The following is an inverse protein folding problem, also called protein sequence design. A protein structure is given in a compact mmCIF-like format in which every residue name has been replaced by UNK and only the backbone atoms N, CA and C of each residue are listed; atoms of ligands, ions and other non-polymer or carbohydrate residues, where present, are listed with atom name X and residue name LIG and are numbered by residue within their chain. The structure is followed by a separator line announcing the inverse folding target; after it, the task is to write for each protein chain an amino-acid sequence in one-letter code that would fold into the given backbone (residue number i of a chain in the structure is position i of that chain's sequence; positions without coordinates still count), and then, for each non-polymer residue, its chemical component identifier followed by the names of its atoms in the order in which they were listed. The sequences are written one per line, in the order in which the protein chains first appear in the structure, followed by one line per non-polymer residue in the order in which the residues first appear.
data_IF_354216372962
#
_entry.id   IF_354216372962
#
_cell.length_a   1.000
_cell.length_b   1.000
_cell.length_c   1.000
_cell.angle_alpha   90.00
_cell.angle_beta   90.00
_cell.angle_gamma   90.00
#
_symmetry.space_group_name_H-M   'P 1'
#
loop_
_entity.id
_entity.type
_entity.pdbx_description
1 polymer ?
#
# COMPACT_ATOMS: atom_id res chain seq x y z
N UNK A 1 -22.48 -15.67 4.67
CA UNK A 1 -23.59 -15.80 6.01
C UNK A 1 -23.09 -15.22 7.24
N UNK A 2 -22.57 -16.47 8.22
CA UNK A 2 -22.26 -16.56 9.22
C UNK A 2 -20.99 -15.34 9.66
N UNK A 3 -20.50 -14.96 9.04
CA UNK A 3 -19.18 -13.91 9.06
C UNK A 3 -20.22 -12.12 8.81
N UNK A 4 -20.85 -12.22 8.45
CA UNK A 4 -22.04 -10.83 8.55
C UNK A 4 -22.67 -10.69 9.51
N UNK A 5 -23.32 -11.86 9.91
CA UNK A 5 -23.82 -11.83 11.80
C UNK A 5 -22.80 -11.37 12.84
N UNK A 6 -21.50 -11.94 12.75
CA UNK A 6 -20.53 -11.33 13.23
C UNK A 6 -20.33 -9.95 13.68
N UNK A 7 -19.88 -9.28 12.45
CA UNK A 7 -20.17 -8.04 11.95
C UNK A 7 -20.98 -7.28 12.48
N UNK A 8 -22.44 -7.82 11.87
CA UNK A 8 -23.56 -7.13 12.57
C UNK A 8 -23.87 -7.14 14.67
N UNK A 9 -23.52 -8.51 15.20
CA UNK A 9 -23.40 -8.30 16.51
C UNK A 9 -22.13 -7.43 17.05
N UNK A 10 -20.77 -7.13 16.39
CA UNK A 10 -20.02 -6.40 16.51
C UNK A 10 -20.40 -5.05 16.69
N UNK A 11 -20.89 -4.36 15.48
CA UNK A 11 -21.50 -3.15 15.18
C UNK A 11 -22.61 -2.71 16.28
N UNK A 12 -23.74 -3.34 16.94
CA UNK A 12 -24.80 -3.09 17.39
C UNK A 12 -23.93 -2.90 19.01
N UNK A 13 -23.12 -4.05 18.91
CA UNK A 13 -23.06 -3.65 20.88
C UNK A 13 -21.93 -2.54 20.84
N UNK A 14 -20.66 -2.65 19.81
CA UNK A 14 -19.95 -1.13 19.26
C UNK A 14 -21.31 0.14 19.19
N UNK A 15 -22.73 -0.01 19.33
CA UNK A 15 -23.51 1.06 19.35
C UNK A 15 -23.81 1.31 20.37
N UNK A 16 -24.20 0.05 21.45
CA UNK A 16 -24.48 0.34 22.72
C UNK A 16 -23.38 0.57 23.54
N UNK A 17 -22.61 0.18 23.73
CA UNK A 17 -21.22 0.80 24.32
C UNK A 17 -21.18 2.21 24.08
N UNK A 18 -21.63 2.57 23.13
CA UNK A 18 -21.44 4.30 22.62
C UNK A 18 -22.45 4.77 23.32
N UNK A 19 -23.46 4.22 23.40
CA UNK A 19 -24.95 4.97 24.46
C UNK A 19 -25.33 4.73 25.60
N UNK A 20 -25.00 3.19 26.40
CA UNK A 20 -25.23 3.19 27.24
C UNK A 20 -23.79 2.93 28.74
N UNK A 21 -23.94 3.52 29.59
CA UNK A 21 -23.31 3.88 30.49
C UNK A 21 -23.08 2.48 31.13
N UNK A 22 -23.55 1.27 30.92
CA UNK A 22 -23.58 -0.14 31.33
C UNK A 22 -22.56 -0.97 30.75
N UNK A 23 -21.71 -1.07 32.09
CA UNK A 23 -20.58 -1.48 31.58
C UNK A 23 -20.33 -3.38 31.76
N UNK A 24 -21.42 -4.42 32.20
CA UNK A 24 -21.93 -5.25 32.20
C UNK A 24 -22.39 -5.79 31.07
N UNK A 25 -22.51 -6.98 31.20
CA UNK A 25 -23.22 -7.96 29.95
C UNK A 25 -24.30 -7.52 30.03
N UNK A 26 -25.40 -7.82 31.58
CA UNK A 26 -26.10 -7.42 31.58
C UNK A 26 -26.92 -6.32 31.21
N UNK A 27 -26.34 -5.27 32.00
CA UNK A 27 -26.97 -3.98 31.55
C UNK A 27 -26.57 -3.64 30.53
N UNK A 28 -25.72 -3.87 29.54
CA UNK A 28 -25.97 -4.02 28.08
C UNK A 28 -26.65 -4.34 27.60
N UNK A 29 -27.08 -5.81 27.94
CA UNK A 29 -28.51 -6.59 27.57
C UNK A 29 -29.72 -5.79 27.94
N UNK A 30 -30.13 -6.23 28.92
CA UNK A 30 -30.83 -5.37 29.37
C UNK A 30 -31.18 -3.75 28.32
N UNK A 31 -30.47 -2.57 28.42
CA UNK A 31 -30.30 -1.49 28.05
C UNK A 31 -30.92 -1.87 26.42
N UNK A 32 -30.12 -2.55 25.89
CA UNK A 32 -30.25 -2.64 24.14
C UNK A 32 -31.93 -3.44 23.91
N UNK A 33 -32.05 -4.41 25.23
CA UNK A 33 -33.59 -4.91 24.94
C UNK A 33 -34.85 -3.42 25.31
N UNK A 34 -34.51 -2.86 26.51
CA UNK A 34 -35.71 -1.49 26.25
C UNK A 34 -35.53 -0.57 25.13
N UNK A 35 -34.30 -0.37 24.59
CA UNK A 35 -34.68 0.60 23.29
C UNK A 35 -34.99 -0.17 22.40
N UNK A 36 -34.89 -1.34 21.89
CA UNK A 36 -35.76 -2.39 21.04
C UNK A 36 -37.32 -1.89 20.90
N UNK A 37 -37.32 -2.68 22.08
CA UNK A 37 -38.76 -2.63 22.80
C UNK A 37 -39.84 -1.47 22.21
N UNK A 38 -39.15 -0.29 22.87
CA UNK A 38 -39.67 1.09 23.26
C UNK A 38 -39.90 1.59 21.81
N UNK A 39 -38.46 1.56 20.69
CA UNK A 39 -38.69 2.27 19.66
C UNK A 39 -39.07 1.49 18.37
N UNK A 40 -39.16 0.38 18.70
CA UNK A 40 -39.36 -0.92 17.70
C UNK A 40 -40.53 -1.75 17.41
N UNK A 41 -41.02 -2.00 18.68
CA UNK A 41 -41.74 -2.45 19.46
C UNK A 41 -41.81 -4.16 19.62
N UNK A 42 -40.15 -4.71 18.99
CA UNK A 42 -39.94 -5.75 19.32
C UNK A 42 -39.56 -6.74 20.72
N UNK A 43 -40.42 -7.61 21.12
CA UNK A 43 -39.66 -8.01 22.68
C UNK A 43 -38.96 -9.03 22.22
N UNK A 44 -37.16 -8.57 22.16
CA UNK A 44 -35.96 -9.23 22.40
C UNK A 44 -35.43 -9.67 24.12
N UNK A 45 -35.96 -10.59 24.56
CA UNK A 45 -35.02 -10.62 25.67
C UNK A 45 -33.56 -10.37 25.71
N UNK A 46 -33.09 -9.19 27.69
CA UNK A 46 -32.08 -9.28 27.83
C UNK A 46 -31.33 -10.67 27.80
N UNK A 47 -31.95 -12.01 28.14
CA UNK A 47 -31.02 -13.17 28.34
C UNK A 47 -30.47 -13.58 26.69
N UNK A 48 -31.28 -13.23 25.51
CA UNK A 48 -30.68 -13.56 24.49
C UNK A 48 -29.93 -12.80 24.19
N UNK A 49 -30.37 -11.79 24.29
CA UNK A 49 -29.04 -10.50 24.10
C UNK A 49 -27.70 -10.98 24.64
N UNK A 50 -27.50 -11.16 26.32
CA UNK A 50 -26.72 -11.71 26.93
C UNK A 50 -25.94 -13.34 26.05
N UNK A 51 -26.90 -14.01 25.30
CA UNK A 51 -25.98 -15.00 24.90
C UNK A 51 -25.48 -14.32 23.31
N UNK A 52 -25.69 -13.34 22.70
CA UNK A 52 -25.17 -13.08 21.36
C UNK A 52 -24.23 -12.30 22.28
N UNK A 53 -23.98 -11.38 23.17
CA UNK A 53 -22.53 -11.05 23.18
C UNK A 53 -21.55 -11.72 23.89
N UNK A 54 -22.16 -12.82 24.54
CA UNK A 54 -21.16 -13.76 25.38
C UNK A 54 -20.59 -14.59 24.33
N UNK A 55 -21.23 -14.88 23.02
CA UNK A 55 -20.73 -15.58 21.94
C UNK A 55 -19.87 -15.34 20.69
N UNK A 56 -20.80 -13.79 20.60
CA UNK A 56 -20.15 -12.88 19.49
C UNK A 56 -18.97 -12.39 19.78
N UNK A 57 -19.30 -11.64 21.07
CA UNK A 57 -18.31 -10.68 21.15
C UNK A 57 -16.73 -11.08 22.08
N UNK A 58 -17.45 -11.95 23.56
CA UNK A 58 -16.28 -12.05 24.50
C UNK A 58 -15.76 -13.39 24.21
N UNK A 59 -16.57 -14.17 23.07
CA UNK A 59 -16.41 -16.06 23.12
C UNK A 59 -16.16 -16.80 23.73
N UNK A 60 -16.88 -16.37 25.31
CA UNK A 60 -17.29 -17.26 26.41
C UNK A 60 -18.30 -18.49 26.22
N UNK A 61 -19.00 -17.94 25.05
CA UNK A 61 -20.17 -19.22 24.69
C UNK A 61 -19.94 -19.39 23.47
N UNK A 62 -21.05 -20.77 23.09
CA UNK A 62 -21.10 -21.02 21.63
C UNK A 62 -21.82 -20.00 20.48
N UNK A 63 -21.27 -19.29 19.76
CA UNK A 63 -22.12 -18.84 18.98
C UNK A 63 -23.92 -19.02 18.58
N UNK A 64 -24.81 -18.58 19.05
CA UNK A 64 -25.99 -19.17 18.64
C UNK A 64 -26.93 -18.24 17.93
N UNK A 65 -26.97 -18.47 16.38
CA UNK A 65 -27.72 -17.68 15.17
C UNK A 65 -28.90 -17.56 15.74
N UNK A 66 -29.02 -15.73 15.89
CA UNK A 66 -30.02 -15.34 15.68
C UNK A 66 -31.28 -15.64 14.54
N UNK A 67 -32.75 -15.34 14.99
CA UNK A 67 -33.82 -15.65 13.97
C UNK A 67 -33.60 -14.50 12.56
N UNK A 68 -34.45 -14.67 12.09
CA UNK A 68 -34.59 -13.60 10.60
C UNK A 68 -35.23 -11.97 11.05
N UNK A 69 -35.77 -12.31 12.47
CA UNK A 69 -36.83 -11.18 13.05
C UNK A 69 -35.60 -10.87 13.74
N UNK A 70 -34.83 -11.11 14.74
CA UNK A 70 -33.71 -10.40 15.25
C UNK A 70 -32.45 -10.07 14.43
N UNK A 71 -32.28 -10.62 13.56
CA UNK A 71 -31.50 -10.25 12.38
C UNK A 71 -32.05 -8.63 11.95
N UNK A 72 -33.58 -8.66 11.62
CA UNK A 72 -33.65 -7.49 10.96
C UNK A 72 -33.70 -6.43 11.94
N UNK A 73 -34.24 -6.70 13.02
CA UNK A 73 -34.78 -5.42 13.85
C UNK A 73 -32.94 -4.62 14.72
N UNK A 74 -32.19 -5.75 14.64
CA UNK A 74 -30.84 -5.59 15.15
C UNK A 74 -30.36 -4.20 13.78
N UNK A 75 -30.85 -4.95 12.56
CA UNK A 75 -30.13 -3.94 11.80
C UNK A 75 -30.75 -2.95 11.72
N UNK A 76 -32.20 -2.59 11.81
CA UNK A 76 -33.44 -1.37 11.79
C UNK A 76 -32.47 -0.51 13.09
N UNK A 77 -32.05 -1.18 14.10
CA UNK A 77 -31.22 -0.31 15.56
C UNK A 77 -30.38 0.07 15.17
N UNK A 78 -29.15 -0.06 13.96
CA UNK A 78 -28.34 0.39 13.62
C UNK A 78 -28.41 1.06 12.10
N UNK A 79 -29.80 1.63 11.85
CA UNK A 79 -30.17 2.32 10.35
C UNK A 79 -30.35 1.78 9.41
N UNK A 80 -30.37 0.09 9.22
CA UNK A 80 -30.39 -0.63 7.73
C UNK A 80 -32.30 -0.73 8.06
N UNK A 81 -32.79 -0.92 6.77
CA UNK A 81 -33.76 -1.33 6.21
C UNK A 81 -34.55 -2.88 6.66
N UNK A 82 -33.10 -3.92 6.68
CA UNK A 82 -33.37 -5.16 7.40
C UNK A 82 -31.79 -6.00 7.10
N UNK A 83 -31.35 -7.16 7.51
CA UNK A 83 -30.22 -7.97 7.59
C UNK A 83 -29.52 -8.09 5.74
N UNK A 84 -30.58 -8.34 5.45
CA UNK A 84 -30.22 -8.44 3.43
C UNK A 84 -29.58 -6.69 3.47
N UNK A 85 -30.17 -5.69 3.56
CA UNK A 85 -29.83 -3.99 3.14
C UNK A 85 -28.78 -3.98 4.11
N UNK A 86 -28.25 -4.57 5.34
CA UNK A 86 -27.12 -4.39 6.22
C UNK A 86 -25.94 -5.21 5.39
N UNK A 87 -26.35 -6.69 5.15
CA UNK A 87 -25.47 -7.07 4.23
C UNK A 87 -25.07 -6.35 2.85
N UNK A 88 -26.06 -5.88 1.82
CA UNK A 88 -26.07 -5.00 0.44
C UNK A 88 -25.04 -4.16 0.88
N UNK A 89 -25.31 -3.41 1.93
CA UNK A 89 -24.60 -2.30 2.03
C UNK A 89 -23.04 -2.28 2.71
N UNK A 90 -22.46 -3.29 3.03
CA UNK A 90 -21.26 -3.31 3.38
C UNK A 90 -20.22 -4.30 2.48
N UNK A 91 -21.55 -5.37 2.13
CA UNK A 91 -20.47 -5.56 0.61
C UNK A 91 -19.73 -4.28 -0.16
N UNK A 92 -20.97 -3.79 -0.61
CA UNK A 92 -20.52 -3.01 -1.49
C UNK A 92 -19.24 -1.52 -1.04
N UNK A 93 -19.31 -1.46 0.22
CA UNK A 93 -18.47 -1.11 0.89
C UNK A 93 -16.66 -1.57 1.13
N UNK A 94 -16.69 -2.85 0.66
CA UNK A 94 -15.89 -3.29 1.44
C UNK A 94 -15.18 -3.25 -0.21
N UNK A 95 -15.80 -3.69 -1.18
CA UNK A 95 -16.13 -3.52 -3.03
C UNK A 95 -15.22 -2.28 -3.05
N UNK A 96 -15.56 -1.24 -2.34
CA UNK A 96 -15.47 0.05 -2.83
C UNK A 96 -13.80 0.55 -2.00
N UNK A 97 -13.61 0.19 -1.05
CA UNK A 97 -12.33 0.19 -0.07
C UNK A 97 -11.19 -0.44 -0.93
N UNK A 98 -11.47 -2.12 -1.38
CA UNK A 98 -10.46 -2.69 -2.25
C UNK A 98 -10.51 -2.07 -3.57
N UNK A 99 -11.11 -1.85 -4.16
CA UNK A 99 -10.82 -0.75 -5.35
C UNK A 99 -9.77 0.50 -5.46
N UNK A 100 -10.33 1.22 -4.44
CA UNK A 100 -9.94 2.78 -3.89
C UNK A 100 -8.30 2.53 -3.65
N UNK A 101 -7.93 1.07 -2.65
CA UNK A 101 -6.83 0.28 -2.49
C UNK A 101 -5.62 -0.06 -3.77
N UNK A 102 -6.09 -0.91 -4.43
CA UNK A 102 -5.60 -1.00 -6.02
C UNK A 102 -5.41 -0.38 -7.03
N UNK A 103 -6.48 0.98 -7.00
CA UNK A 103 -6.44 1.81 -8.10
C UNK A 103 -5.11 2.56 -6.92
N UNK A 104 -5.03 3.51 -5.67
CA UNK A 104 -4.07 3.46 -5.39
C UNK A 104 -2.42 2.74 -5.60
N UNK A 105 -2.60 1.90 -5.18
CA UNK A 105 -0.93 0.77 -5.62
C UNK A 105 -1.18 0.99 -7.05
N UNK A 106 -2.26 1.02 -7.91
CA UNK A 106 -1.47 1.41 -9.41
C UNK A 106 -1.21 2.34 -9.80
N UNK A 107 -2.06 4.00 -8.99
CA UNK A 107 -1.15 4.74 -9.36
C UNK A 107 0.20 4.71 -8.68
N UNK A 108 0.43 4.32 -7.50
CA UNK A 108 1.80 4.33 -7.05
C UNK A 108 2.80 3.56 -8.05
N UNK A 109 2.37 2.48 -8.66
CA UNK A 109 3.47 1.67 -9.19
C UNK A 109 3.82 2.46 -10.99
N UNK A 110 2.66 3.21 -11.31
CA UNK A 110 3.15 3.75 -12.80
C UNK A 110 3.67 4.61 -11.83
N UNK A 111 3.40 5.91 -11.33
CA UNK A 111 4.37 6.41 -10.98
C UNK A 111 5.83 6.15 -10.77
N UNK A 112 5.83 5.02 -9.81
CA UNK A 112 7.26 4.31 -9.88
C UNK A 112 7.81 3.77 -11.00
N UNK A 113 7.10 3.44 -11.85
CA UNK A 113 7.87 2.81 -12.86
C UNK A 113 8.45 4.19 -14.04
N UNK A 114 7.84 5.53 -14.03
CA UNK A 114 8.12 6.39 -14.95
C UNK A 114 9.24 6.96 -14.39
N UNK A 115 9.35 7.41 -12.60
CA UNK A 115 10.54 7.56 -12.29
C UNK A 115 11.74 7.06 -12.71
N UNK A 116 12.02 5.55 -12.65
CA UNK A 116 12.27 4.47 -12.65
C UNK A 116 13.02 4.71 -14.51
N UNK A 117 11.87 4.61 -15.35
CA UNK A 117 12.55 4.82 -16.81
C UNK A 117 12.88 6.54 -17.11
N UNK A 118 12.97 7.53 -16.11
CA UNK A 118 13.48 8.57 -16.74
C UNK A 118 15.14 8.57 -16.22
N UNK A 119 14.93 7.42 -14.86
CA UNK A 119 16.74 7.04 -14.25
C UNK A 119 17.09 6.75 -15.27
N UNK A 120 16.99 5.89 -15.81
CA UNK A 120 17.59 4.94 -17.12
C UNK A 120 17.92 5.58 -18.33
N UNK A 121 16.99 6.50 -18.39
CA UNK A 121 17.25 7.30 -19.54
C UNK A 121 18.66 8.59 -18.99
N UNK A 122 18.82 9.07 -18.12
CA UNK A 122 19.60 9.99 -17.66
C UNK A 122 20.61 8.96 -17.45
N UNK A 123 20.53 8.11 -16.97
CA UNK A 123 22.05 7.25 -17.15
C UNK A 123 22.46 6.82 -18.56
N UNK A 124 21.63 6.61 -18.85
CA UNK A 124 22.29 5.73 -20.54
C UNK A 124 23.21 6.72 -21.44
N UNK A 125 22.42 8.35 -20.75
CA UNK A 125 22.70 9.25 -21.79
C UNK A 125 24.01 9.46 -21.12
N UNK A 126 24.75 9.41 -19.77
CA UNK A 126 25.40 10.01 -19.44
C UNK A 126 26.59 8.66 -19.88
N UNK A 127 26.19 7.73 -19.88
CA UNK A 127 27.78 6.84 -20.34
C UNK A 127 27.34 6.88 -21.53
N UNK A 128 26.65 7.22 -22.95
CA UNK A 128 27.01 7.44 -24.08
C UNK A 128 27.81 8.64 -24.30
N UNK A 129 27.75 9.94 -23.44
CA UNK A 129 28.62 10.88 -23.29
C UNK A 129 29.65 10.76 -22.86
N UNK A 130 30.21 9.93 -21.44
CA UNK A 130 31.53 9.30 -21.15
C UNK A 130 31.94 8.39 -22.14
N UNK A 131 31.16 7.41 -22.83
CA UNK A 131 31.95 7.00 -23.79
C UNK A 131 32.53 7.58 -25.27
N UNK A 132 31.61 8.40 -25.30
CA UNK A 132 32.24 9.47 -26.53
C UNK A 132 33.54 10.11 -26.40
N UNK A 133 33.49 10.70 -25.00
CA UNK A 133 34.85 11.35 -24.51
C UNK A 133 35.88 10.63 -24.33
N UNK A 134 35.83 9.58 -23.82
CA UNK A 134 36.83 8.44 -23.22
C UNK A 134 37.59 7.76 -25.11
N UNK A 135 36.93 7.84 -26.17
CA UNK A 135 36.99 7.23 -27.28
C UNK A 135 38.38 8.30 -27.52
N UNK A 136 38.55 9.88 -27.46
CA UNK A 136 39.15 10.46 -28.21
C UNK A 136 40.82 10.01 -27.43
N UNK A 137 41.36 9.43 -28.22
CA UNK A 137 42.52 9.34 -27.91
C UNK A 137 43.66 10.82 -28.03
N UNK A 138 44.91 11.15 -27.01
CA UNK A 138 45.67 12.14 -27.06
C UNK A 138 46.98 11.91 -27.27
N UNK A 139 48.25 12.70 -27.18
CA UNK A 139 49.94 12.27 -26.96
C UNK A 139 50.07 13.09 -26.37
N UNK A 140 51.18 12.75 -25.44
CA UNK A 140 51.84 13.50 -24.33
C UNK A 140 53.39 13.25 -24.76
N UNK A 141 54.42 14.61 -24.49
CA UNK A 141 55.80 14.30 -24.77
C UNK A 141 55.93 13.86 -23.47
N UNK A 142 56.51 13.05 -23.61
CA UNK A 142 57.25 12.27 -22.71
C UNK A 142 59.20 11.22 -22.70
N UNK A 143 59.83 12.44 -21.82
CA UNK A 143 61.18 12.21 -21.61
C UNK A 143 61.95 12.90 -23.21
N UNK A 144 61.82 12.04 -24.11
CA UNK A 144 62.11 12.49 -25.67
C UNK A 144 61.40 12.24 -26.72
N UNK A 145 60.43 11.50 -26.30
CA UNK A 145 59.24 11.07 -27.80
C UNK A 145 58.05 11.63 -27.46
N UNK A 146 56.91 11.12 -28.35
CA UNK A 146 55.21 11.40 -27.98
C UNK A 146 54.93 9.55 -27.52
N UNK A 147 54.25 9.57 -26.41
CA UNK A 147 53.51 8.60 -26.17
C UNK A 147 51.74 8.76 -26.30
N UNK A 148 50.99 7.62 -27.17
CA UNK A 148 49.58 7.86 -27.09
C UNK A 148 49.03 7.21 -25.75
N UNK A 149 48.26 8.47 -25.29
CA UNK A 149 47.51 7.99 -24.46
C UNK A 149 46.30 8.28 -24.54
N UNK A 150 45.16 8.22 -23.37
CA UNK A 150 43.75 8.39 -23.66
C UNK A 150 43.61 9.83 -22.82
N UNK A 151 42.79 10.59 -23.86
CA UNK A 151 42.84 12.32 -23.21
C UNK A 151 42.12 12.21 -21.99
N UNK A 152 42.56 13.19 -20.64
CA UNK A 152 42.53 13.28 -19.82
C UNK A 152 41.96 14.68 -19.22
N UNK A 153 42.46 15.21 -20.06
CA UNK A 153 42.03 16.94 -20.17
C UNK A 153 43.38 18.12 -19.37
N UNK A 154 44.45 17.64 -19.23
CA UNK A 154 45.30 17.99 -18.89
C UNK A 154 46.35 19.19 -20.08
N UNK A 155 46.53 20.52 -19.23
CA UNK A 155 47.04 21.34 -20.10
C UNK A 155 48.81 20.95 -21.37
N UNK A 156 49.12 19.96 -21.06
CA UNK A 156 50.16 19.61 -21.92
C UNK A 156 49.64 18.31 -22.74
N UNK A 157 48.26 17.49 -23.10
CA UNK A 157 48.01 16.95 -23.41
C UNK A 157 47.66 17.72 -25.01
N UNK A 158 47.96 16.83 -26.17
CA UNK A 158 48.19 17.37 -27.28
C UNK A 158 47.07 16.23 -28.06
N UNK A 159 46.10 16.76 -29.02
CA UNK A 159 45.34 16.14 -29.58
C UNK A 159 46.23 14.90 -30.52
N UNK A 160 45.90 13.65 -30.91
CA UNK A 160 46.58 12.50 -31.29
C UNK A 160 46.98 13.09 -32.59
N UNK A 161 47.99 13.06 -33.08
CA UNK A 161 48.25 13.00 -34.88
C UNK A 161 49.13 12.15 -35.19
N UNK A 162 49.02 10.88 -35.97
CA UNK A 162 49.42 9.67 -36.08
C UNK A 162 50.75 10.39 -36.69
N UNK A 163 50.90 11.05 -37.82
CA UNK A 163 52.46 11.30 -37.89
C UNK A 163 53.27 12.42 -37.37
N UNK A 164 52.84 12.72 -36.38
CA UNK A 164 53.94 13.08 -35.53
C UNK A 164 53.95 12.03 -34.51
N UNK A 165 52.89 11.29 -33.95
CA UNK A 165 53.76 10.52 -33.12
C UNK A 165 54.58 9.38 -33.70
N UNK A 166 54.39 9.31 -35.05
CA UNK A 166 55.77 8.11 -35.85
C UNK A 166 56.65 9.01 -36.36
N UNK A 167 56.97 9.91 -36.30
CA UNK A 167 57.94 10.71 -36.60
C UNK A 167 59.04 10.92 -35.47
N UNK A 168 58.28 10.35 -34.13
CA UNK A 168 58.43 11.40 -32.97
C UNK A 168 58.94 10.02 -32.23
N UNK A 169 58.49 8.57 -32.66
CA UNK A 169 58.70 7.34 -31.84
C UNK A 169 60.30 6.66 -31.34
N UNK A 170 60.16 6.60 -30.13
CA UNK A 170 61.59 6.58 -29.48
C UNK A 170 62.07 5.15 -31.08
N UNK A 171 63.42 5.82 -31.09
CA UNK A 171 64.29 4.66 -31.96
C UNK A 171 65.53 3.74 -31.22
N UNK A 172 64.78 2.54 -31.08
CA UNK A 172 65.29 1.55 -29.96
C UNK A 172 66.87 1.31 -30.12
N UNK A 173 67.34 2.05 -31.01
CA UNK A 173 68.90 1.75 -31.58
C UNK A 173 69.88 2.19 -30.74
N UNK A 174 70.01 3.12 -29.44
CA UNK A 174 71.07 3.68 -29.05
C UNK A 174 70.65 3.28 -27.27
N UNK A 175 71.49 1.50 -27.11
CA UNK A 175 71.62 1.18 -26.09
C UNK A 175 73.74 1.15 -26.02
#
# INVERSE_FOLDING_TARGET
MENWIQTLMESVFKKVDKQSIELTTSGKSKYLSLIIEERYGFLLSDRNISRYYTGYITGETKKIRPNKATLNILSLYLGYHSFEDFVRKNETREDMSLRKFTDKIRNLHIKVWISFGINVILCCTLLFCISRYYRKNCMVWMNDHYEKIRCSGLEYETILNEDVLRKFKKNPDHR
#
